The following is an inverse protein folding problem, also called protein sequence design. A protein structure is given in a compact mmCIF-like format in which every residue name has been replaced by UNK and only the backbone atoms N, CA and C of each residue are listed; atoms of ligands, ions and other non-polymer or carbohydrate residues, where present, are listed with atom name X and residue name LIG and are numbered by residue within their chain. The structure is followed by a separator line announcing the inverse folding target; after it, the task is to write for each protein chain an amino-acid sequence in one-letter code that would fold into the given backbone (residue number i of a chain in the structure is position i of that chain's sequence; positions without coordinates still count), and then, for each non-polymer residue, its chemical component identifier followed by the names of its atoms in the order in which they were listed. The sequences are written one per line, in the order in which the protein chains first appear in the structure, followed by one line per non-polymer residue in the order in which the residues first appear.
data_IF_901341219451
#
_entry.id   IF_901341219451
#
_cell.length_a   1.000
_cell.length_b   1.000
_cell.length_c   1.000
_cell.angle_alpha   90.00
_cell.angle_beta   90.00
_cell.angle_gamma   90.00
#
_symmetry.space_group_name_H-M   'P 1'
#
loop_
_entity.id
_entity.type
_entity.pdbx_description
1 polymer ?
#
# COMPACT_ATOMS: atom_id res chain seq x y z
N UNK A 1 -7.18 21.12 14.12
CA UNK A 1 -7.69 20.27 14.53
C UNK A 1 -8.92 19.88 15.27
N UNK A 2 -9.42 19.14 15.16
CA UNK A 2 -10.98 18.62 15.54
C UNK A 2 -11.38 18.53 16.53
N UNK A 3 -10.75 17.00 16.97
CA UNK A 3 -10.79 16.68 18.92
C UNK A 3 -9.47 15.94 19.12
N UNK A 4 -9.41 16.04 20.55
CA UNK A 4 -8.45 14.71 21.18
C UNK A 4 -9.57 13.48 21.73
N UNK A 5 -9.32 12.54 21.46
CA UNK A 5 -10.03 11.41 22.82
C UNK A 5 -8.82 10.25 23.32
N UNK A 6 -9.24 10.20 24.53
CA UNK A 6 -8.85 8.42 25.29
C UNK A 6 -9.50 7.80 25.54
N UNK A 7 -10.27 7.85 25.66
CA UNK A 7 -11.41 6.61 25.64
C UNK A 7 -12.34 5.91 24.33
N UNK A 8 -12.71 4.94 24.69
CA UNK A 8 -13.43 4.49 23.65
C UNK A 8 -14.88 5.14 23.36
N UNK A 9 -15.87 5.43 24.31
CA UNK A 9 -16.86 6.28 24.23
C UNK A 9 -16.62 7.78 23.24
N UNK A 10 -15.52 8.14 23.77
CA UNK A 10 -15.12 9.82 23.01
C UNK A 10 -14.89 9.21 21.71
N UNK A 11 -14.05 8.53 21.31
CA UNK A 11 -13.88 7.69 20.05
C UNK A 11 -15.38 7.78 19.36
N UNK A 12 -16.13 7.23 19.34
CA UNK A 12 -17.98 6.14 19.27
C UNK A 12 -18.75 8.14 19.46
N UNK A 13 -18.36 9.05 20.50
CA UNK A 13 -18.85 9.76 20.09
C UNK A 13 -18.48 11.14 18.89
N UNK A 14 -17.48 10.86 18.86
CA UNK A 14 -16.95 11.53 17.64
C UNK A 14 -16.99 11.30 16.57
N UNK A 15 -17.24 10.18 16.29
CA UNK A 15 -16.89 9.22 14.97
C UNK A 15 -18.58 9.36 14.12
N UNK A 16 -19.83 9.36 15.82
CA UNK A 16 -21.07 9.52 15.21
C UNK A 16 -21.57 10.92 14.95
N UNK A 17 -20.80 11.88 15.10
CA UNK A 17 -21.19 13.57 15.19
C UNK A 17 -20.36 13.97 14.11
N UNK A 18 -19.64 12.99 13.05
CA UNK A 18 -18.85 13.82 11.76
C UNK A 18 -19.47 13.22 10.55
N UNK A 19 -19.15 13.50 9.81
CA UNK A 19 -19.34 13.38 8.75
C UNK A 19 -18.75 11.77 8.11
N UNK A 20 -19.03 10.74 7.78
CA UNK A 20 -18.17 9.68 7.05
C UNK A 20 -17.42 10.02 5.89
N UNK A 21 -16.26 9.29 5.63
CA UNK A 21 -15.38 9.66 4.62
C UNK A 21 -16.39 9.38 3.34
N UNK A 22 -16.79 8.68 2.84
CA UNK A 22 -17.52 8.48 1.47
C UNK A 22 -18.22 9.46 1.59
N UNK A 23 -18.83 10.82 2.49
CA UNK A 23 -20.01 11.73 2.15
C UNK A 23 -19.13 12.56 2.25
N UNK A 24 -17.82 13.08 2.15
CA UNK A 24 -16.86 14.44 2.07
C UNK A 24 -16.99 14.58 0.42
N UNK A 25 -16.81 15.66 0.72
CA UNK A 25 -16.46 16.92 -0.44
C UNK A 25 -15.03 16.26 -1.38
N UNK A 26 -14.58 15.91 -2.22
CA UNK A 26 -13.39 15.84 -3.10
C UNK A 26 -12.61 17.31 -2.86
N UNK A 27 -11.41 16.26 -2.43
CA UNK A 27 -10.35 17.19 -1.92
C UNK A 27 -10.15 17.29 -0.24
N UNK A 28 -11.28 16.80 0.19
CA UNK A 28 -11.08 16.50 1.72
C UNK A 28 -10.35 15.56 2.10
N UNK A 29 -9.96 15.63 3.28
CA UNK A 29 -9.04 14.47 4.23
C UNK A 29 -9.40 14.37 5.74
N UNK A 30 -9.36 13.03 5.98
CA UNK A 30 -9.36 12.93 7.46
C UNK A 30 -8.14 12.41 7.78
N UNK A 31 -7.63 12.80 9.27
CA UNK A 31 -6.12 12.29 9.76
C UNK A 31 -6.52 11.97 11.32
N UNK A 32 -6.22 10.54 11.41
CA UNK A 32 -6.07 10.24 13.37
C UNK A 32 -5.05 10.10 13.09
N UNK A 33 -3.98 10.65 14.20
CA UNK A 33 -2.86 10.16 14.95
C UNK A 33 -2.52 10.28 16.53
N UNK A 34 -1.33 9.74 16.86
CA UNK A 34 -1.49 9.71 18.19
C UNK A 34 -0.71 11.14 18.48
N UNK A 35 -1.23 11.13 19.59
CA UNK A 35 -0.90 12.62 20.41
C UNK A 35 0.32 13.03 20.50
N UNK A 36 0.62 14.29 20.03
CA UNK A 36 2.11 14.71 19.68
C UNK A 36 2.86 14.92 18.30
N UNK A 37 2.01 13.85 17.73
CA UNK A 37 2.53 13.53 16.40
C UNK A 37 1.59 14.66 15.15
N UNK A 38 2.17 15.12 14.45
CA UNK A 38 1.73 16.28 13.51
C UNK A 38 1.43 14.99 12.46
N UNK A 39 0.51 15.17 11.54
CA UNK A 39 -0.37 14.38 10.47
C UNK A 39 0.45 15.30 9.19
N UNK A 40 2.11 15.20 9.13
CA UNK A 40 2.81 15.86 7.96
C UNK A 40 3.84 15.28 7.99
N UNK A 41 4.55 14.96 6.83
CA UNK A 41 5.97 13.75 7.01
C UNK A 41 6.96 14.37 7.22
N UNK A 42 6.88 15.65 7.76
CA UNK A 42 8.12 16.42 8.37
C UNK A 42 8.25 16.13 9.77
N UNK A 43 7.41 15.67 10.28
CA UNK A 43 6.77 15.50 11.67
C UNK A 43 8.50 14.31 11.79
N UNK A 44 8.89 14.39 13.30
CA UNK A 44 10.35 14.01 13.80
C UNK A 44 10.03 12.47 13.67
N UNK A 45 8.55 11.94 13.75
CA UNK A 45 7.85 10.42 14.63
C UNK A 45 7.52 9.97 12.92
N UNK A 46 7.37 10.64 11.47
CA UNK A 46 7.02 10.62 10.19
C UNK A 46 7.98 10.65 9.44
N UNK A 47 9.37 11.32 9.65
CA UNK A 47 10.48 11.95 8.46
C UNK A 47 10.57 10.45 7.99
N UNK A 48 11.37 9.98 8.89
CA UNK A 48 12.38 8.21 8.22
C UNK A 48 11.10 7.45 7.99
N UNK A 49 9.47 7.85 8.10
CA UNK A 49 8.56 6.43 8.18
C UNK A 49 8.08 6.25 6.45
N UNK A 50 7.17 5.35 6.53
CA UNK A 50 6.22 5.48 5.63
C UNK A 50 4.83 5.20 5.42
N UNK A 51 4.20 5.07 4.47
CA UNK A 51 2.59 4.46 4.51
C UNK A 51 2.27 3.09 3.91
N UNK A 52 1.65 2.44 4.19
CA UNK A 52 0.73 1.43 3.43
C UNK A 52 -0.22 2.32 2.94
N UNK A 53 -0.51 2.28 1.38
CA UNK A 53 -1.56 2.77 0.54
C UNK A 53 -2.56 1.92 0.09
N UNK A 54 -3.55 2.03 0.12
CA UNK A 54 -4.79 0.95 -0.26
C UNK A 54 -5.57 2.24 -1.39
N UNK A 55 -5.72 2.83 -2.50
CA UNK A 55 -6.56 3.04 -3.53
C UNK A 55 -7.60 2.35 -3.73
N UNK A 56 -8.92 3.28 -3.48
CA UNK A 56 -10.51 2.93 -3.53
C UNK A 56 -10.85 3.51 -4.80
N UNK A 57 -10.75 2.92 -6.24
CA UNK A 57 -11.52 3.22 -7.50
C UNK A 57 -12.55 2.22 -8.16
N UNK A 58 -13.43 2.17 -7.50
CA UNK A 58 -14.80 1.52 -7.93
C UNK A 58 -15.72 1.89 -8.21
N UNK A 59 -16.83 1.66 -8.83
CA UNK A 59 -17.77 2.38 -8.96
C UNK A 59 -18.55 3.32 -7.92
N UNK A 60 -19.33 4.21 -7.99
CA UNK A 60 -19.34 5.44 -7.09
C UNK A 60 -20.33 4.59 -5.95
N UNK A 61 -21.39 3.71 -5.88
CA UNK A 61 -21.67 3.09 -4.61
C UNK A 61 -20.99 2.16 -4.14
N UNK A 62 -20.35 1.96 -4.77
CA UNK A 62 -19.71 0.48 -4.20
C UNK A 62 -18.03 1.03 -3.63
N UNK A 63 -17.50 1.77 -4.21
CA UNK A 63 -16.94 3.17 -3.93
C UNK A 63 -16.79 3.72 -2.20
N UNK A 64 -18.23 4.28 -2.34
CA UNK A 64 -18.32 5.08 -1.17
C UNK A 64 -18.81 4.09 0.30
N UNK A 65 -19.38 2.93 -0.10
CA UNK A 65 -19.41 1.93 1.07
C UNK A 65 -18.23 1.10 1.49
N UNK A 66 -17.08 0.97 1.01
CA UNK A 66 -16.18 -0.02 0.96
C UNK A 66 -14.71 1.04 1.51
N UNK A 67 -15.14 2.76 1.09
CA UNK A 67 -14.40 3.79 2.04
C UNK A 67 -14.90 3.70 2.88
N UNK A 68 -15.67 4.05 3.43
CA UNK A 68 -16.26 4.17 4.92
C UNK A 68 -15.75 2.71 5.60
N UNK A 69 -16.21 1.50 5.08
CA UNK A 69 -15.57 0.27 5.72
C UNK A 69 -14.16 0.38 5.99
N UNK A 70 -13.56 0.47 4.83
CA UNK A 70 -11.81 0.77 5.38
C UNK A 70 -10.99 1.58 6.05
N UNK A 71 -12.17 2.64 6.27
CA UNK A 71 -11.76 3.74 7.22
C UNK A 71 -12.24 3.43 8.46
N UNK A 72 -13.37 3.01 8.45
CA UNK A 72 -13.81 2.37 10.24
C UNK A 72 -12.93 1.55 10.90
N UNK A 73 -12.55 0.94 9.93
CA UNK A 73 -11.69 -0.70 10.26
C UNK A 73 -10.64 -0.31 10.42
N UNK A 74 -9.61 0.73 10.06
CA UNK A 74 -8.56 1.15 9.92
C UNK A 74 -8.52 1.76 11.50
N UNK A 75 -9.29 2.78 11.62
CA UNK A 75 -9.69 3.59 13.12
C UNK A 75 -9.92 2.85 14.16
N UNK A 76 -11.10 1.73 13.85
CA UNK A 76 -10.84 0.63 14.76
C UNK A 76 -9.98 -0.34 15.52
N UNK A 77 -8.93 -0.89 14.34
CA UNK A 77 -7.85 -1.58 14.58
C UNK A 77 -6.37 -0.37 15.77
N UNK A 78 -6.40 0.79 14.95
CA UNK A 78 -5.75 1.57 15.79
C UNK A 78 -5.94 1.88 16.95
N UNK A 79 -6.94 2.51 17.52
CA UNK A 79 -7.28 2.85 19.07
C UNK A 79 -7.42 1.25 19.72
N UNK A 80 -8.02 0.47 19.16
CA UNK A 80 -8.31 -1.00 19.53
C UNK A 80 -6.63 -1.83 19.59
N UNK A 81 -5.11 -1.26 19.62
CA UNK A 81 -4.26 -1.65 19.59
C UNK A 81 -3.82 -2.84 18.78
N UNK A 82 -4.67 -3.10 17.72
CA UNK A 82 -4.60 -4.93 17.25
C UNK A 82 -3.72 -4.90 15.86
N UNK A 83 -2.20 -4.31 16.27
CA UNK A 83 -1.12 -4.40 14.98
C UNK A 83 -0.05 -5.17 15.99
N UNK A 84 -0.33 -5.96 17.09
CA UNK A 84 0.42 -6.69 18.05
C UNK A 84 1.11 -6.17 18.34
N UNK A 85 2.87 -6.62 19.37
CA UNK A 85 3.35 -5.66 19.32
C UNK A 85 4.12 -4.56 18.82
N UNK A 86 3.76 -4.62 17.30
CA UNK A 86 3.86 -3.16 16.59
C UNK A 86 3.11 -2.52 16.49
N UNK A 87 2.83 -1.78 17.62
CA UNK A 87 1.64 -0.62 17.32
C UNK A 87 2.18 0.56 18.00
N UNK A 88 3.44 0.69 18.61
CA UNK A 88 4.85 1.17 18.62
C UNK A 88 4.98 2.53 17.27
N UNK A 89 5.05 1.16 16.58
CA UNK A 89 5.93 1.77 15.38
C UNK A 89 4.45 2.45 14.08
N UNK A 90 2.90 2.47 15.01
CA UNK A 90 1.68 3.10 14.01
C UNK A 90 2.27 4.44 14.90
N UNK A 91 1.80 5.68 13.72
CA UNK A 91 1.62 6.82 13.85
C UNK A 91 0.55 7.37 13.56
N UNK A 92 -0.05 6.63 12.97
CA UNK A 92 -1.76 7.46 12.50
C UNK A 92 -1.96 6.85 11.12
N UNK A 93 -3.53 7.54 10.57
CA UNK A 93 -4.37 7.16 9.43
C UNK A 93 -4.76 8.01 8.89
N UNK A 94 -4.68 7.98 7.68
CA UNK A 94 -4.74 9.12 6.54
C UNK A 94 -6.06 8.69 5.55
N UNK A 95 -6.75 9.25 5.62
CA UNK A 95 -7.96 9.11 4.17
C UNK A 95 -8.02 10.22 3.37
N UNK A 96 -8.40 10.14 2.28
CA UNK A 96 -7.89 11.14 1.03
C UNK A 96 -9.14 11.09 -0.20
N UNK A 97 -10.53 11.51 0.16
CA UNK A 97 -11.65 11.77 -0.58
C UNK A 97 -10.94 12.74 -1.78
N UNK A 98 -11.03 11.87 -3.34
CA UNK A 98 -10.51 12.50 -4.54
C UNK A 98 -11.47 11.33 -6.12
N UNK A 99 -11.80 12.90 -6.68
CA UNK A 99 -12.42 12.17 -8.05
C UNK A 99 -12.13 11.08 -8.30
N UNK A 100 -10.33 10.82 -9.05
CA UNK A 100 -9.75 9.89 -9.60
C UNK A 100 -9.57 8.55 -8.50
N UNK A 101 -10.09 8.48 -7.38
CA UNK A 101 -10.24 7.21 -6.41
C UNK A 101 -9.34 7.86 -5.24
N UNK A 102 -9.74 7.41 -4.23
CA UNK A 102 -9.66 7.37 -3.01
C UNK A 102 -8.60 6.49 -2.38
N UNK A 103 -8.18 7.48 -1.37
CA UNK A 103 -6.60 7.10 -0.63
C UNK A 103 -7.08 6.46 0.66
N UNK A 104 -6.90 5.60 1.29
CA UNK A 104 -6.43 5.00 2.85
C UNK A 104 -5.10 4.83 3.24
N UNK A 105 -4.64 5.30 3.89
CA UNK A 105 -3.01 5.33 4.32
C UNK A 105 -3.14 4.88 6.32
N UNK A 106 -2.37 3.66 6.14
CA UNK A 106 -1.74 3.84 7.39
C UNK A 106 -0.55 4.02 7.29
N UNK A 107 0.01 4.62 8.41
CA UNK A 107 1.75 5.69 8.48
C UNK A 107 2.35 4.97 9.70
N UNK A 108 3.93 4.59 9.21
CA UNK A 108 4.75 4.12 10.29
C UNK A 108 5.88 4.98 10.44
N UNK A 109 6.56 4.73 11.70
CA UNK A 109 7.25 5.63 12.31
C UNK A 109 8.97 5.21 11.38
N UNK A 110 9.07 4.03 10.95
CA UNK A 110 10.33 3.77 10.50
C UNK A 110 10.15 2.93 9.14
N UNK A 111 10.67 3.30 8.11
CA UNK A 111 10.35 2.86 6.39
C UNK A 111 11.68 1.39 6.43
N UNK A 112 12.27 1.36 7.26
CA UNK A 112 14.01 0.40 7.00
C UNK A 112 13.32 -0.60 7.73
N UNK A 113 12.24 -0.86 8.80
CA UNK A 113 12.00 -2.00 9.41
C UNK A 113 11.37 -2.75 8.14
N UNK A 114 11.62 -2.86 7.19
CA UNK A 114 10.75 -4.24 6.74
C UNK A 114 10.23 -5.75 7.35
N UNK A 115 10.81 -5.92 8.43
CA UNK A 115 10.03 -7.27 9.10
C UNK A 115 8.73 -6.45 9.56
N UNK A 116 9.19 -5.34 10.77
CA UNK A 116 7.39 -4.78 10.82
C UNK A 116 6.79 -4.16 10.37
N UNK A 117 7.31 -3.65 9.51
CA UNK A 117 6.07 -2.83 8.17
C UNK A 117 5.33 -4.11 7.17
N UNK A 118 6.06 -5.16 6.74
CA UNK A 118 5.34 -6.54 6.22
C UNK A 118 4.67 -6.88 7.20
N UNK A 119 4.36 -7.04 8.54
CA UNK A 119 3.76 -7.86 9.71
C UNK A 119 2.27 -6.66 9.74
N UNK A 120 2.69 -5.53 9.83
CA UNK A 120 1.53 -4.45 10.23
C UNK A 120 0.75 -4.37 9.03
N UNK A 121 1.56 -4.37 7.82
CA UNK A 121 0.67 -4.59 6.06
C UNK A 121 -0.09 -5.85 6.37
N UNK A 122 0.23 -6.84 6.46
CA UNK A 122 -0.05 -8.07 6.51
C UNK A 122 -1.93 -8.09 7.75
N UNK A 123 -1.29 -7.75 9.46
CA UNK A 123 -2.63 -7.15 9.62
C UNK A 123 -3.46 -6.44 9.09
N UNK A 124 -2.90 -5.11 8.39
CA UNK A 124 -4.15 -3.73 8.15
C UNK A 124 -4.75 -4.89 6.86
N UNK A 125 -3.90 -6.19 5.95
CA UNK A 125 -4.90 -6.19 4.95
C UNK A 125 -5.98 -6.99 5.40
N UNK A 126 -5.99 -8.11 6.63
CA UNK A 126 -6.60 -8.84 7.44
C UNK A 126 -7.83 -7.84 7.84
N UNK A 127 -7.46 -7.15 8.60
CA UNK A 127 -8.62 -6.66 9.15
C UNK A 127 -9.12 -5.53 8.52
N UNK A 128 -9.15 -5.10 7.24
CA UNK A 128 -9.65 -4.29 6.30
C UNK A 128 -10.52 -5.40 5.16
N UNK A 129 -10.29 -6.56 5.31
CA UNK A 129 -10.78 -7.76 4.61
C UNK A 129 -10.34 -7.65 3.39
N UNK A 130 -9.31 -7.00 2.90
CA UNK A 130 -8.57 -6.35 1.68
C UNK A 130 -8.25 -8.03 0.75
N UNK A 131 -8.84 -7.95 -0.73
CA UNK A 131 -8.84 -9.28 -1.57
C UNK A 131 -7.18 -9.25 -1.86
N UNK A 132 -6.57 -10.71 -2.10
CA UNK A 132 -5.08 -11.02 -2.35
C UNK A 132 -5.29 -10.58 -3.99
N UNK A 133 -6.88 -9.95 -4.71
CA UNK A 133 -6.31 -9.43 -6.31
C UNK A 133 -5.91 -7.63 -5.97
N UNK A 134 -6.23 -7.04 -5.02
CA UNK A 134 -5.45 -5.78 -4.58
C UNK A 134 -4.59 -5.88 -3.90
N UNK A 135 -3.48 -4.92 -4.73
CA UNK A 135 -1.99 -4.81 -4.02
C UNK A 135 -2.16 -3.80 -3.27
N UNK A 136 -1.25 -3.97 -1.93
CA UNK A 136 -1.36 -2.72 -0.76
C UNK A 136 0.08 -2.48 -1.45
N UNK A 137 0.68 -1.36 -1.19
CA UNK A 137 1.75 -0.48 -1.87
C UNK A 137 2.52 0.06 -0.48
N UNK A 138 3.69 -0.41 0.13
CA UNK A 138 4.09 0.32 1.35
C UNK A 138 5.06 1.34 0.87
N UNK A 139 4.90 3.05 0.52
CA UNK A 139 5.49 3.77 0.36
C UNK A 139 6.32 4.75 1.38
N UNK A 140 7.73 4.88 1.11
CA UNK A 140 8.67 5.57 1.82
C UNK A 140 8.19 7.36 1.64
N UNK A 141 7.97 8.07 2.49
CA UNK A 141 7.66 9.38 2.61
C UNK A 141 8.26 10.48 1.97
N UNK A 142 9.70 10.08 1.88
CA UNK A 142 10.54 10.90 1.33
C UNK A 142 10.68 10.46 -0.06
N UNK A 143 10.60 9.34 -0.70
CA UNK A 143 10.79 8.94 -1.72
C UNK A 143 8.88 9.58 -2.54
N UNK A 144 8.25 9.65 -1.86
CA UNK A 144 6.77 10.58 -2.17
C UNK A 144 6.95 11.96 -2.42
N UNK A 145 7.45 12.52 -1.18
CA UNK A 145 7.61 13.95 -1.48
C UNK A 145 8.23 14.82 -2.38
N UNK A 146 9.42 13.78 -2.87
CA UNK A 146 10.32 14.13 -3.95
C UNK A 146 10.05 14.03 -5.49
N UNK A 147 8.69 14.10 -5.96
CA UNK A 147 8.07 13.59 -7.00
C UNK A 147 7.49 14.70 -7.87
N UNK A 148 7.74 14.61 -9.17
CA UNK A 148 7.62 14.99 -10.66
C UNK A 148 6.56 14.24 -11.38
N UNK A 149 6.45 12.78 -10.82
CA UNK A 149 6.14 11.73 -11.59
C UNK A 149 5.26 11.01 -10.80
N UNK A 150 3.83 10.82 -11.20
CA UNK A 150 2.44 10.18 -10.61
C UNK A 150 2.62 8.52 -9.93
N UNK A 151 3.91 8.29 -10.28
CA UNK A 151 3.85 6.72 -9.68
C UNK A 151 5.04 6.04 -8.46
N UNK A 152 4.96 6.35 -7.50
CA UNK A 152 5.89 6.24 -6.55
C UNK A 152 6.64 4.65 -6.60
N UNK A 153 7.97 4.11 -6.33
CA UNK A 153 8.32 3.07 -6.41
C UNK A 153 8.00 2.23 -5.03
N UNK A 154 6.86 1.53 -4.93
CA UNK A 154 6.88 1.17 -3.62
C UNK A 154 8.26 0.25 -3.10
N UNK A 155 8.02 0.28 -1.68
CA UNK A 155 9.22 -0.28 -1.00
C UNK A 155 9.12 -1.59 -0.69
N UNK A 156 7.92 -2.09 -0.08
CA UNK A 156 6.96 -3.01 -0.12
C UNK A 156 5.44 -3.80 -0.70
N UNK A 157 5.04 -4.60 -1.70
CA UNK A 157 4.32 -5.00 -1.88
C UNK A 157 3.33 -6.29 -1.42
N UNK A 158 2.12 -6.38 -1.28
CA UNK A 158 1.32 -7.30 -0.20
C UNK A 158 0.48 -7.87 -1.43
N UNK A 159 -0.22 -8.89 -1.67
CA UNK A 159 0.77 -10.06 -1.94
C UNK A 159 2.04 -9.46 -2.53
N UNK A 160 2.87 -10.17 -2.16
CA UNK A 160 4.58 -10.19 -2.93
C UNK A 160 4.35 -10.15 -4.22
N UNK A 161 4.88 -9.99 -5.21
CA UNK A 161 4.72 -10.61 -6.08
C UNK A 161 5.52 -11.99 -6.47
N UNK A 162 5.18 -12.96 -7.17
CA UNK A 162 5.91 -14.10 -6.98
C UNK A 162 7.25 -14.07 -8.15
N UNK A 163 8.26 -14.48 -7.63
CA UNK A 163 9.52 -14.27 -8.54
C UNK A 163 9.41 -14.77 -9.54
N UNK A 164 9.54 -14.04 -11.12
CA UNK A 164 9.03 -14.69 -12.38
C UNK A 164 9.52 -16.36 -12.53
N UNK A 165 9.27 -17.47 -12.92
CA UNK A 165 9.91 -18.32 -13.13
C UNK A 165 11.62 -17.99 -13.88
N UNK A 166 12.42 -18.90 -13.55
CA UNK A 166 13.52 -18.62 -13.96
C UNK A 166 13.62 -19.56 -15.38
N UNK A 167 13.81 -18.47 -15.98
CA UNK A 167 14.56 -18.57 -17.51
C UNK A 167 15.67 -19.54 -17.85
N UNK A 168 14.88 -20.49 -17.75
CA UNK A 168 15.81 -21.65 -18.56
C UNK A 168 16.48 -21.56 -19.40
N UNK A 169 18.07 -21.46 -19.53
CA UNK A 169 19.05 -21.20 -20.39
C UNK A 169 19.15 -22.29 -20.98
N UNK A 170 17.90 -23.30 -22.15
CA UNK A 170 18.31 -24.35 -22.66
C UNK A 170 18.68 -23.74 -23.81
N UNK A 171 20.24 -24.04 -24.14
CA UNK A 171 21.39 -24.32 -24.71
C UNK A 171 21.02 -24.15 -26.47
N UNK A 172 21.39 -23.06 -27.01
CA UNK A 172 21.01 -23.38 -28.86
C UNK A 172 21.89 -24.15 -29.20
N UNK A 173 21.84 -25.29 -29.77
CA UNK A 173 22.38 -26.22 -30.65
C UNK A 173 23.42 -25.26 -31.93
N UNK A 174 24.48 -25.39 -32.00
CA UNK A 174 25.55 -24.70 -32.83
C UNK A 174 26.24 -25.77 -34.10
N UNK A 175 25.98 -25.77 -35.18
CA UNK A 175 26.80 -26.65 -36.43
C UNK A 175 26.99 -27.36 -36.53
N UNK A 176 26.28 -27.78 -37.98
CA UNK A 176 27.49 -29.00 -38.51
C UNK A 176 26.94 -28.28 -40.22
N UNK A 177 27.97 -27.70 -40.96
CA UNK A 177 27.95 -27.15 -42.36
C UNK A 177 28.28 -28.15 -42.76
N UNK A 178 27.75 -29.11 -43.96
CA UNK A 178 27.76 -30.25 -44.60
C UNK A 178 28.41 -29.89 -46.09
N UNK A 179 29.25 -30.27 -46.29
CA UNK A 179 29.75 -29.96 -47.77
C UNK A 179 29.47 -30.78 -48.69
N UNK A 180 29.11 -31.17 -49.80
CA UNK A 180 29.19 -32.54 -50.67
C UNK A 180 30.00 -32.03 -51.81
N UNK A 181 31.05 -32.89 -52.44
CA UNK A 181 31.57 -32.54 -53.73
C UNK A 181 31.07 -33.18 -54.92
N UNK A 182 31.27 -32.68 -56.42
CA UNK A 182 30.58 -32.84 -57.32
C UNK A 182 31.12 -34.24 -57.80
N UNK A 183 30.74 -35.53 -58.52
CA UNK A 183 30.78 -36.40 -59.02
C UNK A 183 31.64 -36.22 -60.55
N UNK A 184 32.57 -36.66 -61.10
CA UNK A 184 32.75 -37.35 -62.36
C UNK A 184 32.53 -38.53 -62.72
N UNK A 185 31.92 -38.14 -63.81
CA UNK A 185 31.79 -39.63 -64.73
C UNK A 185 32.93 -40.35 -65.00
N UNK A 186 32.64 -41.83 -65.90
CA UNK A 186 33.32 -41.87 -67.11
C UNK A 186 32.09 -43.16 -67.68
N UNK A 187 31.65 -43.38 -68.73
CA UNK A 187 30.97 -43.80 -69.95
C UNK A 187 32.31 -44.78 -70.42
N UNK A 188 31.64 -45.56 -71.15
CA UNK A 188 32.74 -46.86 -71.58
C UNK A 188 33.37 -46.15 -73.00
#
# INVERSE_FOLDING_TARGET
MVSLFDTVEEFWSLYNHIQSAGGLNWGSDYYLFKEGIKPMWEDVNNVQGGRWLVVVDKQLQRRTQLLDHYWLELLMAIVGEQFDEFGEYVCGAVVNVRQKGDKVSLWTRDATRDDVNLRIGQILKQKLSIPDTDILRYEVHKDSSARTSSTVKPRICLPAKEPAPAKDKTSSPSTATAGSPTPTTPTP
#
